data_IF_465110079659
#
_entry.id   IF_465110079659
#
_cell.length_a   1.000
_cell.length_b   1.000
_cell.length_c   1.000
_cell.angle_alpha   90.00
_cell.angle_beta   90.00
_cell.angle_gamma   90.00
#
_symmetry.space_group_name_H-M   'P 1'
#
loop_
_entity.id
_entity.type
_entity.pdbx_description
1 polymer ?
#
# COMPACT_ATOMS: atom_id res chain seq x y z
N UNK A 1 24.20 47.13 -29.10
CA UNK A 1 24.11 46.00 -29.44
C UNK A 1 23.72 44.76 -28.67
N UNK A 2 22.51 44.54 -28.04
CA UNK A 2 22.40 43.59 -26.79
C UNK A 2 21.59 42.51 -27.05
N UNK A 3 22.49 41.60 -26.65
CA UNK A 3 22.78 40.39 -27.25
C UNK A 3 21.52 39.22 -25.56
N UNK A 4 20.59 39.02 -25.96
CA UNK A 4 19.69 38.32 -24.37
C UNK A 4 20.03 36.58 -24.83
N UNK A 5 20.97 36.65 -23.70
CA UNK A 5 20.72 34.94 -24.11
C UNK A 5 19.01 34.60 -23.29
N UNK A 6 18.40 33.53 -24.30
CA UNK A 6 17.50 33.00 -23.49
C UNK A 6 17.85 31.61 -22.82
N UNK A 7 17.31 31.87 -21.59
CA UNK A 7 17.70 30.44 -20.72
C UNK A 7 16.36 29.50 -21.09
N UNK A 8 16.62 28.62 -21.51
CA UNK A 8 15.63 27.53 -22.04
C UNK A 8 15.48 26.44 -20.41
N UNK A 9 14.34 27.13 -20.06
CA UNK A 9 13.66 26.06 -18.90
C UNK A 9 13.00 24.79 -19.00
N UNK A 10 13.50 23.70 -19.24
CA UNK A 10 13.05 22.38 -19.10
C UNK A 10 12.64 22.02 -18.37
N UNK A 11 11.21 21.84 -18.15
CA UNK A 11 10.37 21.71 -16.97
C UNK A 11 10.26 19.84 -17.59
N UNK A 12 10.89 18.88 -16.48
CA UNK A 12 10.76 18.11 -16.51
C UNK A 12 9.20 17.47 -16.28
N UNK A 13 8.72 16.31 -16.74
CA UNK A 13 7.77 15.37 -16.05
C UNK A 13 8.03 14.74 -14.94
N UNK A 14 8.11 14.79 -13.81
CA UNK A 14 8.20 13.67 -12.74
C UNK A 14 6.95 12.77 -12.77
N UNK A 15 7.23 11.82 -13.20
CA UNK A 15 5.79 10.74 -13.19
C UNK A 15 6.05 10.22 -11.49
N UNK A 16 4.78 10.38 -11.28
CA UNK A 16 4.37 10.20 -9.57
C UNK A 16 4.70 8.56 -9.53
N UNK A 17 5.54 7.95 -8.61
CA UNK A 17 5.97 6.78 -8.18
C UNK A 17 4.54 6.14 -7.77
N UNK A 18 4.30 4.73 -8.23
CA UNK A 18 3.34 4.16 -7.60
C UNK A 18 3.19 4.02 -6.30
N UNK A 19 2.17 3.96 -6.02
CA UNK A 19 1.91 4.26 -4.26
C UNK A 19 0.72 3.24 -3.89
N UNK A 20 0.63 2.47 -2.83
CA UNK A 20 -0.25 2.15 -2.33
C UNK A 20 -0.71 2.44 -0.92
N UNK A 21 -2.01 2.54 -0.61
CA UNK A 21 -2.34 3.38 0.58
C UNK A 21 -3.49 2.72 1.04
N UNK A 22 -3.37 2.14 2.36
CA UNK A 22 -4.39 1.23 3.04
C UNK A 22 -5.29 2.22 3.86
N UNK A 23 -6.52 2.00 4.03
CA UNK A 23 -7.05 2.68 5.24
C UNK A 23 -7.58 1.06 6.30
N UNK A 24 -6.94 0.87 7.58
CA UNK A 24 -7.06 0.15 8.38
C UNK A 24 -7.68 1.10 9.36
N UNK A 25 -8.77 -0.02 10.10
CA UNK A 25 -9.50 0.44 11.30
C UNK A 25 -9.71 -0.39 11.98
N UNK A 26 -9.27 -0.41 13.25
CA UNK A 26 -10.07 -1.18 14.46
C UNK A 26 -9.93 -0.26 15.73
N UNK A 27 -11.25 -1.06 16.29
CA UNK A 27 -12.05 -0.20 17.45
C UNK A 27 -12.21 1.35 17.00
N UNK A 28 -12.40 1.47 16.42
CA UNK A 28 -12.86 2.87 15.20
C UNK A 28 -11.80 3.76 15.15
N UNK A 29 -10.35 3.29 15.56
CA UNK A 29 -9.40 3.80 14.97
C UNK A 29 -8.93 3.65 13.95
N UNK A 30 -8.25 4.49 13.21
CA UNK A 30 -8.29 4.37 11.30
C UNK A 30 -6.32 4.86 11.26
N UNK A 31 -5.43 3.36 11.31
CA UNK A 31 -4.50 3.63 11.00
C UNK A 31 -4.43 3.87 8.97
N UNK A 32 -3.32 5.18 8.67
CA UNK A 32 -2.50 4.93 7.11
C UNK A 32 -1.79 4.26 6.83
N UNK A 33 -1.71 2.90 6.39
CA UNK A 33 -0.51 2.20 5.54
C UNK A 33 -0.01 3.00 4.08
N UNK A 34 1.18 2.91 3.95
CA UNK A 34 1.60 3.46 3.10
C UNK A 34 2.27 2.39 2.13
N UNK A 35 2.47 1.76 1.37
CA UNK A 35 3.46 1.07 0.61
C UNK A 35 3.95 1.66 -0.76
N UNK A 36 5.65 1.56 -1.12
CA UNK A 36 5.85 1.79 -2.41
C UNK A 36 6.30 0.66 -2.86
N UNK A 37 6.75 0.96 -3.86
CA UNK A 37 7.65 -0.70 -4.86
C UNK A 37 8.64 -0.79 -4.31
N UNK A 38 9.19 -2.08 -3.84
CA UNK A 38 10.15 -2.40 -3.22
C UNK A 38 10.93 -3.77 -4.06
N UNK A 39 12.04 -4.16 -4.05
CA UNK A 39 12.44 -5.16 -4.54
C UNK A 39 12.55 -6.34 -3.53
N UNK A 40 13.14 -6.01 -2.53
CA UNK A 40 12.75 -7.23 -1.50
C UNK A 40 11.80 -7.39 -0.59
N UNK A 41 10.86 -7.63 -0.59
CA UNK A 41 9.61 -7.68 -0.15
C UNK A 41 9.73 -8.65 1.75
N UNK A 42 11.08 -8.72 1.77
CA UNK A 42 11.32 -9.41 3.40
C UNK A 42 11.59 -8.46 4.15
N UNK A 43 12.14 -7.16 3.76
CA UNK A 43 12.38 -6.25 4.48
C UNK A 43 11.58 -5.29 4.80
N UNK A 44 10.21 -5.08 4.46
CA UNK A 44 8.90 -4.52 4.61
C UNK A 44 8.55 -4.87 5.75
N UNK A 45 8.43 -4.10 6.97
CA UNK A 45 7.90 -4.40 8.47
C UNK A 45 6.33 -4.45 8.29
N UNK A 46 5.87 -5.07 8.96
CA UNK A 46 4.81 -4.48 9.70
C UNK A 46 3.96 -3.84 10.41
N UNK A 47 3.21 -2.83 10.55
CA UNK A 47 2.24 -2.18 11.08
C UNK A 47 1.71 -2.53 12.19
N UNK A 48 1.83 -2.03 13.36
CA UNK A 48 0.46 -2.27 14.33
C UNK A 48 -0.38 -1.67 14.67
N UNK A 49 -1.52 -2.46 14.86
CA UNK A 49 -2.69 -1.79 14.68
C UNK A 49 -3.49 -1.94 15.91
N UNK A 50 -3.59 -0.74 16.70
CA UNK A 50 -3.95 -0.64 18.02
C UNK A 50 -3.40 -2.12 19.45
N UNK A 51 -2.01 -2.17 18.90
CA UNK A 51 -1.74 -3.42 19.76
C UNK A 51 -2.38 -4.99 19.61
N UNK A 52 -3.65 -4.90 18.77
CA UNK A 52 -4.05 -6.32 18.34
C UNK A 52 -3.71 -6.82 17.04
N UNK A 53 -3.52 -6.17 16.36
CA UNK A 53 -3.12 -6.72 15.30
C UNK A 53 -2.04 -6.26 14.18
N UNK A 54 -1.28 -6.63 13.35
CA UNK A 54 -0.38 -6.33 13.00
C UNK A 54 -0.78 -6.49 11.00
N UNK A 55 -0.20 -5.39 10.25
CA UNK A 55 -1.01 -5.02 8.99
C UNK A 55 0.37 -4.80 8.17
N UNK A 56 1.04 -5.64 7.31
CA UNK A 56 1.91 -5.34 6.22
C UNK A 56 1.35 -5.35 4.60
N UNK A 57 1.68 -4.30 4.19
CA UNK A 57 1.40 -4.21 2.83
C UNK A 57 3.03 -4.05 2.09
N UNK A 58 2.42 -4.93 1.34
CA UNK A 58 4.11 -4.75 0.12
C UNK A 58 3.56 -5.05 -1.28
N UNK A 59 4.28 -4.08 -1.64
CA UNK A 59 4.42 -3.85 -3.58
C UNK A 59 5.97 -3.99 -3.81
N UNK A 60 5.54 -5.48 -4.34
CA UNK A 60 6.97 -4.84 -5.74
C UNK A 60 6.91 -4.73 -6.94
N UNK A 61 8.01 -4.59 -6.87
CA UNK A 61 7.95 -3.68 -8.63
C UNK A 61 9.45 -2.55 -8.11
N UNK A 62 9.10 -1.65 -9.22
CA UNK A 62 9.85 -0.55 -9.63
C UNK A 62 8.91 0.68 -9.88
N UNK A 63 9.66 1.58 -9.78
CA UNK A 63 8.88 3.18 -10.44
C UNK A 63 8.24 2.78 -11.41
N UNK A 64 8.59 1.83 -12.41
CA UNK A 64 7.21 1.75 -13.50
C UNK A 64 6.67 0.57 -13.82
N UNK A 65 6.80 0.00 -12.96
CA UNK A 65 6.54 -1.24 -12.72
C UNK A 65 6.08 -2.46 -11.57
N UNK A 66 4.92 -2.32 -11.64
CA UNK A 66 4.28 -3.41 -9.53
C UNK A 66 4.16 -4.90 -10.87
N UNK A 67 4.97 -5.33 -10.10
CA UNK A 67 4.81 -7.49 -10.56
C UNK A 67 3.93 -7.68 -9.55
N UNK A 68 3.55 -7.68 -7.88
CA UNK A 68 2.38 -8.07 -7.28
C UNK A 68 2.25 -6.89 -6.29
N UNK A 69 0.94 -7.01 -5.55
CA UNK A 69 0.41 -6.66 -4.55
C UNK A 69 0.52 -7.34 -3.34
N UNK A 70 1.14 -7.64 -1.84
CA UNK A 70 0.82 -8.76 -1.13
C UNK A 70 0.77 -8.30 0.43
N UNK A 71 -1.00 -8.26 0.59
CA UNK A 71 -1.38 -8.16 2.13
C UNK A 71 -1.26 -8.92 3.19
N UNK A 72 -0.91 -8.86 4.00
CA UNK A 72 -1.17 -9.64 5.36
C UNK A 72 -1.56 -9.04 6.64
N UNK A 73 -2.23 -9.84 6.86
CA UNK A 73 -2.90 -9.08 8.66
C UNK A 73 -2.71 -10.68 9.32
N UNK A 74 -2.54 -10.03 10.43
CA UNK A 74 -1.61 -10.82 11.53
C UNK A 74 -2.86 -10.08 13.09
N UNK A 75 -3.12 -11.39 13.64
CA UNK A 75 -3.24 -11.09 15.13
C UNK A 75 -2.42 -11.44 16.17
N UNK A 76 -2.51 -10.01 17.00
CA UNK A 76 -1.10 -10.24 17.79
C UNK A 76 -1.58 -11.20 18.97
N UNK A 77 -0.49 -12.03 19.01
CA UNK A 77 -0.92 -13.46 20.28
C UNK A 77 0.30 -13.77 20.34
N UNK A 78 0.45 -14.86 21.87
CA UNK A 78 1.50 -15.56 21.97
C UNK A 78 1.60 -16.85 22.01
N UNK A 79 2.66 -17.52 21.68
CA UNK A 79 4.07 -16.91 21.66
C UNK A 79 4.75 -15.62 20.26
N UNK A 80 3.66 -16.01 19.31
CA UNK A 80 4.14 -15.31 18.25
C UNK A 80 2.75 -15.00 17.20
N UNK A 81 2.98 -13.96 16.88
CA UNK A 81 1.94 -13.18 15.81
C UNK A 81 1.39 -14.41 14.95
N UNK A 82 -0.10 -14.66 14.43
CA UNK A 82 -1.01 -15.52 13.80
C UNK A 82 -1.42 -14.81 12.63
N UNK A 83 -0.65 -14.99 11.25
CA UNK A 83 -1.47 -15.05 10.29
C UNK A 83 -3.07 -15.36 10.07
N UNK A 84 -3.72 -14.45 9.64
CA UNK A 84 -5.30 -14.23 9.86
C UNK A 84 -5.97 -14.42 8.24
N UNK A 85 -5.28 -13.38 7.71
CA UNK A 85 -5.43 -13.02 6.01
C UNK A 85 -4.13 -12.85 5.32
N UNK A 86 -4.71 -13.31 4.08
CA UNK A 86 -3.59 -13.02 2.83
C UNK A 86 -4.02 -12.64 1.87
N UNK A 87 -3.95 -11.71 1.38
CA UNK A 87 -4.26 -11.00 -0.26
C UNK A 87 -3.58 -11.31 -1.37
N UNK A 88 -3.19 -11.71 -2.22
CA UNK A 88 -2.43 -11.37 -3.30
C UNK A 88 -2.87 -10.74 -4.87
N UNK A 89 -2.22 -9.85 -5.29
CA UNK A 89 -3.00 -9.41 -6.40
C UNK A 89 -1.43 -9.28 -7.23
N UNK A 90 -2.39 -9.42 -8.57
CA UNK A 90 -1.94 -9.89 -9.81
C UNK A 90 -2.00 -8.73 -10.58
N UNK A 91 -0.96 -8.21 -11.79
CA UNK A 91 -1.01 -7.35 -12.83
C UNK A 91 -1.77 -8.17 -13.75
N UNK A 92 -2.84 -8.20 -15.04
CA UNK A 92 -2.42 -6.21 -15.21
C UNK A 92 -3.36 -5.43 -14.20
N UNK A 93 -2.70 -4.11 -13.63
CA UNK A 93 -3.11 -3.25 -13.14
C UNK A 93 -3.68 -2.19 -13.78
N UNK A 94 -5.08 -1.94 -13.57
CA UNK A 94 -5.41 -0.31 -14.62
C UNK A 94 -4.55 1.17 -14.27
N UNK A 95 -4.19 1.33 -15.46
CA UNK A 95 -3.62 2.72 -15.49
C UNK A 95 -4.19 3.84 -15.59
N UNK A 96 -4.83 4.30 -14.89
CA UNK A 96 -5.86 5.49 -14.41
C UNK A 96 -5.69 6.54 -13.26
N UNK A 97 -5.76 7.71 -13.61
CA UNK A 97 -5.69 9.01 -13.17
C UNK A 97 -5.54 9.22 -11.90
N UNK A 98 -7.32 8.21 -11.45
CA UNK A 98 -7.55 8.56 -10.12
C UNK A 98 -7.10 7.11 -9.23
N UNK A 99 -7.16 7.26 -8.29
CA UNK A 99 -6.89 5.98 -7.08
C UNK A 99 -7.37 4.70 -6.99
N UNK A 100 -7.23 3.71 -7.89
CA UNK A 100 -7.81 2.23 -7.61
C UNK A 100 -8.22 1.53 -6.95
N UNK A 101 -9.50 1.40 -5.98
CA UNK A 101 -9.79 0.83 -5.21
C UNK A 101 -9.39 -1.01 -5.14
N UNK A 102 -7.98 -1.20 -5.32
CA UNK A 102 -7.80 -2.71 -5.62
C UNK A 102 -8.25 -4.00 -4.32
N UNK A 103 -8.28 -3.33 -3.31
CA UNK A 103 -9.30 -4.97 -2.18
C UNK A 103 -11.05 -4.22 -2.35
N UNK A 104 -11.10 -2.97 -2.68
CA UNK A 104 -12.95 -2.84 -1.86
C UNK A 104 -12.41 -2.89 -0.42
N UNK A 105 -13.64 -3.16 0.51
CA UNK A 105 -13.61 -2.86 1.89
C UNK A 105 -13.47 -4.52 2.26
N UNK A 106 -12.41 -5.16 3.07
CA UNK A 106 -12.64 -6.02 3.79
C UNK A 106 -12.71 -6.15 5.20
N UNK A 107 -13.42 -7.32 5.73
CA UNK A 107 -13.68 -7.44 6.99
C UNK A 107 -13.29 -8.42 7.32
N UNK A 108 -12.39 -8.86 8.59
CA UNK A 108 -11.74 -10.00 9.07
C UNK A 108 -11.96 -10.02 10.52
N UNK A 109 -12.61 -11.01 11.38
CA UNK A 109 -12.70 -11.42 12.18
C UNK A 109 -11.34 -12.22 13.20
N UNK A 110 -11.35 -12.18 14.65
CA UNK A 110 -10.37 -13.06 14.64
C UNK A 110 -9.58 -12.68 16.42
N UNK A 111 -9.48 -13.95 17.10
CA UNK A 111 -8.98 -13.56 18.61
C UNK A 111 -10.13 -13.41 19.32
N UNK A 112 -9.71 -12.99 20.71
CA UNK A 112 -11.02 -13.56 21.83
C UNK A 112 -12.14 -12.15 21.56
N UNK A 113 -13.26 -12.81 21.58
CA UNK A 113 -14.49 -11.61 21.44
C UNK A 113 -14.56 -11.51 19.68
N UNK A 114 -14.35 -12.25 18.80
CA UNK A 114 -14.42 -12.34 17.23
C UNK A 114 -14.02 -10.78 17.25
N UNK A 115 -12.65 -9.88 17.36
CA UNK A 115 -12.24 -8.50 17.09
C UNK A 115 -12.54 -8.46 15.53
N UNK A 116 -13.12 -7.30 15.43
CA UNK A 116 -13.32 -7.12 13.79
C UNK A 116 -11.84 -5.87 13.49
N UNK A 117 -11.16 -5.89 12.29
CA UNK A 117 -10.32 -5.48 11.79
C UNK A 117 -11.12 -5.31 10.29
N UNK A 118 -10.94 -3.87 9.60
CA UNK A 118 -11.65 -3.71 8.66
C UNK A 118 -9.94 -2.62 8.11
N UNK A 119 -10.57 -2.92 6.24
CA UNK A 119 -9.26 -2.76 5.46
C UNK A 119 -9.46 -2.44 4.13
N UNK A 120 -9.29 -1.29 3.57
CA UNK A 120 -9.79 -0.78 1.58
C UNK A 120 -8.18 -0.29 1.32
N UNK A 121 -7.61 -0.76 0.35
CA UNK A 121 -6.46 -0.08 -0.29
C UNK A 121 -6.83 0.77 -1.55
N UNK A 122 -6.09 1.49 -2.06
CA UNK A 122 -6.14 1.97 -3.13
C UNK A 122 -4.57 1.96 -3.51
N UNK A 123 -4.69 2.21 -4.85
CA UNK A 123 -3.45 1.49 -6.12
C UNK A 123 -3.38 3.24 -7.36
N UNK A 124 -2.48 3.99 -6.63
CA UNK A 124 -2.19 4.83 -8.29
C UNK A 124 -0.47 5.17 -8.24
N UNK A 125 -0.52 6.02 -8.86
CA UNK A 125 0.50 6.16 -9.82
C UNK A 125 1.05 5.26 -10.78
N UNK A 126 0.15 4.87 -11.25
CA UNK A 126 0.77 3.71 -12.53
C UNK A 126 0.39 4.82 -13.97
N UNK A 127 1.64 5.38 -14.24
CA UNK A 127 1.40 6.46 -15.78
C UNK A 127 0.85 5.70 -16.55
N UNK A 128 -0.34 6.25 -17.24
CA UNK A 128 -1.48 5.59 -18.50
C UNK A 128 -0.60 5.24 -19.55
#
# INVERSE_FOLDING_TARGET
>A
MVSALGAFLWAGVVAAEPQLTCQVTYAGSTHTVLARPVADPYSVPSVDIGGRFLFKAVMVGDAASVSRVLLYAYQDATPHPVLIHQAKYLPPYPRVSQPWPITGQQYLYAGPLERELIYSCTLEGLAP
#
